data_IF_563014465401
#
_entry.id   IF_563014465401
#
_cell.length_a   1.000
_cell.length_b   1.000
_cell.length_c   1.000
_cell.angle_alpha   90.00
_cell.angle_beta   90.00
_cell.angle_gamma   90.00
#
_symmetry.space_group_name_H-M   'P 1'
#
loop_
_entity.id
_entity.type
_entity.pdbx_description
1 polymer ?
2 non-polymer ?
3 non-polymer ?
4 water ?
#
# COMPACT_ATOMS: atom_id res chain seq x y z
N UNK A 10 -14.12 -1.49 22.20
CA UNK A 10 -13.22 -2.31 23.01
C UNK A 10 -11.85 -1.64 23.20
N UNK A 11 -11.80 -0.95 24.34
CA UNK A 11 -10.58 -0.26 24.80
C UNK A 11 -9.90 -1.12 25.86
N UNK A 12 -8.60 -1.30 25.68
CA UNK A 12 -7.84 -2.11 26.66
C UNK A 12 -7.34 -1.18 27.76
N UNK A 13 -7.20 -1.75 28.96
CA UNK A 13 -6.75 -0.97 30.13
C UNK A 13 -5.33 -0.46 29.79
N UNK A 14 -5.05 0.72 30.18
CA UNK A 14 -3.81 1.46 29.98
C UNK A 14 -2.69 0.91 30.85
N UNK A 15 -1.57 0.60 30.18
CA UNK A 15 -0.38 0.11 30.92
C UNK A 15 0.08 1.28 31.82
N UNK A 16 0.87 0.87 32.83
CA UNK A 16 1.39 1.81 33.81
C UNK A 16 2.30 2.87 33.28
N UNK A 17 3.08 2.61 32.26
CA UNK A 17 4.02 3.66 31.77
C UNK A 17 3.39 4.70 30.93
N UNK A 18 2.09 4.56 30.61
CA UNK A 18 1.47 5.54 29.66
C UNK A 18 0.82 6.70 30.46
N UNK A 19 1.29 7.90 30.23
CA UNK A 19 0.68 9.10 30.85
C UNK A 19 -0.70 9.26 30.22
N UNK A 20 -1.69 9.50 31.03
CA UNK A 20 -3.07 9.63 30.49
C UNK A 20 -3.22 10.79 29.54
N UNK A 21 -2.26 11.72 29.54
CA UNK A 21 -2.33 12.91 28.69
C UNK A 21 -1.96 12.53 27.26
N UNK A 22 -1.32 11.38 27.12
CA UNK A 22 -0.89 10.91 25.79
C UNK A 22 -1.90 9.98 25.21
N UNK A 23 -2.98 9.64 25.86
CA UNK A 23 -4.04 8.78 25.32
C UNK A 23 -4.88 9.51 24.28
N UNK A 24 -5.09 8.83 23.17
CA UNK A 24 -5.93 9.25 22.02
C UNK A 24 -6.40 7.90 21.38
N UNK A 25 -7.62 7.54 21.62
CA UNK A 25 -8.17 6.26 21.17
C UNK A 25 -8.57 6.31 19.68
N UNK A 26 -7.64 6.08 18.86
CA UNK A 26 -7.71 5.94 17.42
C UNK A 26 -7.87 4.43 17.12
N UNK A 27 -8.83 4.11 16.22
CA UNK A 27 -9.03 2.74 15.80
C UNK A 27 -8.59 2.73 14.32
N UNK A 28 -7.39 2.21 14.07
CA UNK A 28 -6.83 2.18 12.75
C UNK A 28 -7.74 1.36 11.77
N UNK A 29 -8.61 0.58 12.31
CA UNK A 29 -9.49 -0.25 11.50
C UNK A 29 -10.86 0.34 11.29
N UNK A 30 -11.15 1.39 12.02
CA UNK A 30 -12.41 2.11 11.92
C UNK A 30 -12.32 3.46 12.59
N UNK A 31 -11.57 4.34 11.94
CA UNK A 31 -11.44 5.72 12.42
C UNK A 31 -12.83 6.36 12.34
N UNK A 32 -12.95 7.47 13.03
CA UNK A 32 -14.13 8.22 13.18
C UNK A 32 -14.67 8.97 12.01
N UNK A 33 -13.81 9.74 11.38
CA UNK A 33 -14.28 10.55 10.23
C UNK A 33 -14.28 9.80 8.91
N UNK A 34 -14.39 8.48 8.92
CA UNK A 34 -14.32 7.67 7.68
C UNK A 34 -15.14 8.24 6.55
N UNK A 35 -16.36 8.65 6.84
CA UNK A 35 -17.24 9.31 5.83
C UNK A 35 -16.54 10.42 5.07
N UNK A 36 -15.71 11.21 5.71
CA UNK A 36 -15.00 12.34 5.03
C UNK A 36 -14.00 11.86 4.00
N UNK A 37 -13.65 10.59 4.11
CA UNK A 37 -12.50 10.06 3.32
C UNK A 37 -11.49 9.54 4.34
N UNK A 38 -10.74 8.51 3.87
CA UNK A 38 -9.83 7.78 4.70
C UNK A 38 -8.61 8.60 5.12
N UNK A 39 -8.07 9.42 4.24
CA UNK A 39 -6.88 10.20 4.53
C UNK A 39 -7.35 11.30 5.53
N UNK A 40 -8.55 11.84 5.26
CA UNK A 40 -9.08 12.85 6.18
C UNK A 40 -9.32 12.26 7.56
N UNK A 41 -9.72 11.01 7.67
CA UNK A 41 -10.04 10.37 8.92
C UNK A 41 -8.79 10.22 9.75
N UNK A 42 -7.68 9.84 9.22
CA UNK A 42 -6.40 9.72 9.87
C UNK A 42 -5.79 11.08 10.25
N UNK A 43 -5.93 12.08 9.45
CA UNK A 43 -5.39 13.41 9.62
C UNK A 43 -5.90 14.11 10.88
N UNK A 44 -6.89 13.51 11.54
CA UNK A 44 -7.39 14.01 12.80
C UNK A 44 -6.25 13.86 13.84
N UNK A 45 -5.41 12.90 13.69
CA UNK A 45 -4.21 12.66 14.47
C UNK A 45 -3.29 13.85 14.37
N UNK A 46 -3.48 14.74 13.39
CA UNK A 46 -2.50 15.85 13.28
C UNK A 46 -3.04 17.21 13.71
N UNK A 47 -4.22 17.16 14.23
CA UNK A 47 -4.89 18.37 14.81
C UNK A 47 -4.06 18.80 16.03
N UNK A 48 -4.16 20.11 16.27
CA UNK A 48 -3.45 20.79 17.38
C UNK A 48 -3.63 20.16 18.72
N UNK A 49 -4.76 19.63 19.06
CA UNK A 49 -5.01 18.94 20.30
C UNK A 49 -4.25 17.63 20.48
N UNK A 50 -3.72 17.08 19.38
CA UNK A 50 -3.09 15.76 19.51
C UNK A 50 -1.60 15.89 19.72
N UNK A 51 -1.10 15.25 20.73
CA UNK A 51 0.38 15.18 20.96
C UNK A 51 1.00 14.36 19.81
N UNK A 52 2.24 14.60 19.49
CA UNK A 52 3.05 14.10 18.45
C UNK A 52 3.12 12.56 18.47
N UNK A 53 3.15 12.05 19.68
CA UNK A 53 3.18 10.62 19.95
C UNK A 53 2.04 10.32 20.90
N UNK A 54 1.12 9.51 20.62
CA UNK A 54 -0.03 9.18 21.40
C UNK A 54 -0.05 7.70 21.67
N UNK A 55 -0.94 7.28 22.55
CA UNK A 55 -1.20 5.87 22.84
C UNK A 55 -2.67 5.59 22.56
N UNK A 56 -2.99 4.47 21.88
CA UNK A 56 -4.46 4.24 21.70
C UNK A 56 -4.76 2.99 22.51
N UNK A 57 -5.99 2.88 22.97
CA UNK A 57 -6.34 1.65 23.73
C UNK A 57 -7.07 0.68 22.82
N UNK A 58 -7.27 1.02 21.58
CA UNK A 58 -7.97 0.11 20.64
C UNK A 58 -6.93 -0.86 20.09
N UNK A 59 -7.43 -1.94 19.55
CA UNK A 59 -6.58 -2.93 18.86
C UNK A 59 -5.46 -3.35 19.78
N UNK A 60 -5.79 -3.40 21.09
CA UNK A 60 -4.92 -3.83 22.13
C UNK A 60 -3.96 -2.88 22.83
N UNK A 61 -3.98 -1.62 22.47
CA UNK A 61 -3.13 -0.57 22.90
C UNK A 61 -1.79 -0.61 22.19
N UNK A 62 -1.39 0.53 21.68
CA UNK A 62 -0.11 0.66 20.92
C UNK A 62 0.09 2.19 20.82
N UNK A 63 1.28 2.58 20.49
CA UNK A 63 1.61 3.99 20.20
C UNK A 63 1.37 4.30 18.73
N UNK A 64 1.23 5.55 18.40
CA UNK A 64 1.13 6.10 17.08
C UNK A 64 2.01 7.33 16.99
N UNK A 65 2.91 7.41 16.10
CA UNK A 65 3.71 8.61 15.82
C UNK A 65 2.81 9.35 14.81
N UNK A 66 2.58 10.64 14.95
CA UNK A 66 1.70 11.40 14.12
C UNK A 66 2.40 12.40 13.22
N UNK A 67 3.65 12.53 13.24
CA UNK A 67 4.39 13.53 12.50
C UNK A 67 5.53 12.92 11.67
N UNK A 68 5.61 13.45 10.46
CA UNK A 68 6.61 13.03 9.50
C UNK A 68 7.99 12.89 10.05
N UNK A 69 8.37 13.76 10.93
CA UNK A 69 9.71 13.80 11.58
C UNK A 69 9.88 12.60 12.45
N UNK A 70 8.95 12.23 13.29
CA UNK A 70 9.03 11.07 14.14
C UNK A 70 9.01 9.79 13.37
N UNK A 71 8.07 9.71 12.40
CA UNK A 71 7.91 8.48 11.56
C UNK A 71 9.20 8.11 10.86
N UNK A 72 9.82 9.08 10.24
CA UNK A 72 11.11 8.90 9.59
C UNK A 72 12.17 8.45 10.53
N UNK A 73 12.23 9.07 11.72
CA UNK A 73 13.22 8.75 12.72
C UNK A 73 13.03 7.32 13.20
N UNK A 74 11.78 6.98 13.51
CA UNK A 74 11.55 5.60 13.97
C UNK A 74 11.90 4.64 12.82
N UNK A 75 11.65 4.99 11.58
CA UNK A 75 11.94 4.17 10.40
C UNK A 75 13.38 3.94 10.14
N UNK A 76 14.23 4.85 10.54
CA UNK A 76 15.67 4.78 10.42
C UNK A 76 16.33 3.97 11.49
N UNK A 77 15.86 4.08 12.68
CA UNK A 77 16.27 3.46 13.91
C UNK A 77 15.94 2.03 14.16
N UNK A 78 16.26 1.10 13.28
CA UNK A 78 15.92 -0.31 13.40
C UNK A 78 16.46 -1.00 14.64
N UNK A 79 17.46 -0.40 15.22
CA UNK A 79 18.06 -0.90 16.50
C UNK A 79 17.00 -0.87 17.59
N UNK A 80 16.21 0.25 17.60
CA UNK A 80 15.17 0.43 18.60
C UNK A 80 13.80 -0.09 18.15
N UNK A 81 13.51 0.34 16.95
CA UNK A 81 12.22 -0.03 16.28
C UNK A 81 12.42 -1.21 15.31
N UNK A 82 12.09 -2.37 15.77
CA UNK A 82 12.30 -3.62 15.03
C UNK A 82 11.10 -4.06 14.24
N UNK A 83 11.45 -4.63 13.04
CA UNK A 83 10.39 -5.07 12.08
C UNK A 83 9.84 -6.42 12.45
N UNK A 84 10.35 -7.04 13.52
CA UNK A 84 9.89 -8.34 13.93
C UNK A 84 8.40 -8.48 14.02
N UNK A 85 7.73 -7.51 14.54
CA UNK A 85 6.27 -7.49 14.84
C UNK A 85 5.74 -6.15 14.30
N UNK A 86 5.51 -6.15 12.97
CA UNK A 86 5.23 -4.97 12.20
C UNK A 86 3.80 -4.62 11.97
N UNK A 87 2.90 -5.48 12.45
CA UNK A 87 1.45 -5.23 12.24
C UNK A 87 0.80 -5.16 13.63
N UNK A 88 -0.14 -4.30 13.72
CA UNK A 88 -1.08 -4.17 14.86
C UNK A 88 -2.36 -4.82 14.28
N UNK A 89 -3.04 -5.65 14.99
CA UNK A 89 -2.81 -6.05 16.38
C UNK A 89 -1.66 -7.00 16.56
N UNK A 90 -1.27 -7.24 17.81
CA UNK A 90 -0.05 -8.06 18.09
C UNK A 90 -0.15 -9.42 17.45
N UNK A 91 -1.22 -10.16 17.64
CA UNK A 91 -1.40 -11.49 17.05
C UNK A 91 -1.07 -11.49 15.54
N UNK A 92 -1.47 -10.40 14.88
CA UNK A 92 -1.26 -10.17 13.49
C UNK A 92 0.24 -9.98 13.23
N UNK A 93 0.84 -9.10 14.05
CA UNK A 93 2.29 -8.81 13.82
C UNK A 93 3.10 -10.05 14.14
N UNK A 94 2.55 -10.82 15.10
CA UNK A 94 3.16 -12.01 15.60
C UNK A 94 3.17 -13.10 14.55
N UNK A 95 2.02 -13.29 13.91
CA UNK A 95 1.89 -14.46 12.99
C UNK A 95 2.55 -14.20 11.67
N UNK A 96 2.69 -12.90 11.45
CA UNK A 96 3.23 -12.46 10.07
C UNK A 96 4.71 -12.84 10.15
N UNK A 97 5.24 -13.32 9.09
CA UNK A 97 6.64 -13.71 8.97
C UNK A 97 7.14 -13.48 7.55
N UNK A 98 6.61 -12.41 6.96
CA UNK A 98 7.02 -12.12 5.54
C UNK A 98 8.47 -11.67 5.48
N UNK A 99 9.13 -12.06 4.36
CA UNK A 99 10.53 -11.62 4.19
C UNK A 99 10.48 -10.67 3.00
N UNK A 100 11.23 -9.59 2.97
CA UNK A 100 12.20 -9.15 3.99
C UNK A 100 11.61 -8.21 5.05
N UNK A 101 10.32 -8.09 5.06
CA UNK A 101 9.56 -7.19 5.94
C UNK A 101 9.67 -7.50 7.42
N UNK A 102 9.79 -8.75 7.82
CA UNK A 102 9.92 -9.07 9.25
C UNK A 102 11.35 -9.22 9.67
N UNK A 103 12.28 -8.63 8.96
CA UNK A 103 13.71 -8.73 9.38
C UNK A 103 14.31 -7.35 9.43
N UNK A 104 15.38 -7.25 10.25
CA UNK A 104 16.14 -6.01 10.32
C UNK A 104 17.47 -6.28 9.62
N UNK A 105 18.16 -5.21 9.28
CA UNK A 105 19.50 -5.27 8.74
C UNK A 105 20.37 -5.78 9.86
N UNK A 106 21.40 -6.55 9.54
CA UNK A 106 21.87 -6.90 8.21
C UNK A 106 21.29 -8.10 7.51
N UNK A 107 20.50 -8.89 8.19
CA UNK A 107 19.84 -10.11 7.67
C UNK A 107 18.92 -9.75 6.52
N UNK A 108 18.17 -8.68 6.70
CA UNK A 108 17.28 -8.10 5.65
C UNK A 108 17.92 -7.97 4.28
N UNK A 109 19.11 -7.37 4.26
CA UNK A 109 19.84 -6.99 3.04
C UNK A 109 19.90 -8.01 1.91
N UNK A 110 20.26 -9.24 2.21
CA UNK A 110 20.37 -10.34 1.31
C UNK A 110 19.05 -10.67 0.64
N UNK A 111 18.04 -10.88 1.48
CA UNK A 111 16.71 -11.24 0.99
C UNK A 111 16.17 -10.13 0.09
N UNK A 112 16.58 -8.93 0.50
CA UNK A 112 16.18 -7.70 -0.17
C UNK A 112 16.70 -7.74 -1.62
N UNK A 113 17.97 -8.01 -1.71
CA UNK A 113 18.70 -8.09 -2.99
C UNK A 113 18.00 -9.03 -3.99
N UNK A 114 17.51 -10.16 -3.48
CA UNK A 114 16.80 -11.12 -4.37
C UNK A 114 15.47 -10.62 -4.88
N UNK A 115 14.71 -10.01 -3.91
CA UNK A 115 13.35 -9.51 -4.17
C UNK A 115 13.40 -8.49 -5.30
N UNK A 116 14.47 -7.71 -5.26
CA UNK A 116 14.80 -6.69 -6.24
C UNK A 116 15.04 -7.32 -7.59
N UNK A 117 15.67 -8.47 -7.63
CA UNK A 117 15.92 -9.16 -8.92
C UNK A 117 14.58 -9.35 -9.61
N UNK A 118 13.60 -9.74 -8.82
CA UNK A 118 12.26 -9.97 -9.25
C UNK A 118 11.34 -8.82 -9.60
N UNK A 119 11.33 -7.69 -8.98
CA UNK A 119 10.49 -6.53 -9.11
C UNK A 119 11.17 -5.24 -9.52
N UNK A 120 12.48 -5.19 -9.45
CA UNK A 120 13.24 -3.97 -9.73
C UNK A 120 12.93 -3.32 -11.05
N UNK A 121 13.74 -2.27 -11.30
CA UNK A 121 13.72 -1.49 -12.53
C UNK A 121 13.73 -2.34 -13.80
N UNK A 122 14.77 -3.14 -13.94
CA UNK A 122 14.98 -4.00 -15.12
C UNK A 122 13.79 -4.84 -15.50
N UNK A 123 13.09 -5.35 -14.52
CA UNK A 123 11.86 -6.14 -14.78
C UNK A 123 10.80 -5.25 -15.38
N UNK A 124 10.58 -4.08 -14.82
CA UNK A 124 9.57 -3.14 -15.28
C UNK A 124 9.88 -2.70 -16.72
N UNK A 125 11.16 -2.38 -16.93
CA UNK A 125 11.69 -1.96 -18.22
C UNK A 125 11.29 -3.00 -19.30
N UNK A 126 11.29 -4.23 -18.89
CA UNK A 126 10.95 -5.39 -19.70
C UNK A 126 9.45 -5.58 -19.86
N UNK A 127 8.65 -5.17 -18.88
CA UNK A 127 7.21 -5.40 -18.93
C UNK A 127 6.42 -4.22 -19.43
N UNK A 128 7.10 -3.16 -19.73
CA UNK A 128 6.45 -1.89 -20.06
C UNK A 128 5.39 -2.01 -21.13
N UNK A 129 5.76 -2.72 -22.19
CA UNK A 129 4.85 -2.92 -23.35
C UNK A 129 3.67 -3.75 -22.94
N UNK A 130 3.76 -4.72 -22.05
CA UNK A 130 2.50 -5.41 -21.69
C UNK A 130 1.67 -4.47 -20.84
N UNK A 131 2.42 -3.68 -20.01
CA UNK A 131 1.66 -2.77 -19.08
C UNK A 131 0.77 -1.86 -19.93
N UNK A 132 1.37 -1.27 -20.91
CA UNK A 132 0.78 -0.27 -21.84
C UNK A 132 -0.28 -0.88 -22.69
N UNK A 133 -0.01 -2.14 -23.11
CA UNK A 133 -0.90 -2.96 -23.85
C UNK A 133 -2.15 -3.28 -23.07
N UNK A 134 -1.96 -3.78 -21.84
CA UNK A 134 -3.13 -4.12 -21.02
C UNK A 134 -3.96 -2.91 -20.66
N UNK A 135 -3.30 -1.80 -20.34
CA UNK A 135 -4.11 -0.57 -20.00
C UNK A 135 -4.97 -0.12 -21.18
N UNK A 136 -4.38 0.03 -22.32
CA UNK A 136 -5.16 0.47 -23.55
C UNK A 136 -6.33 -0.46 -23.82
N UNK A 137 -6.04 -1.74 -23.74
CA UNK A 137 -7.09 -2.79 -24.00
C UNK A 137 -8.27 -2.67 -23.05
N UNK A 138 -7.95 -2.53 -21.76
CA UNK A 138 -8.99 -2.42 -20.69
C UNK A 138 -9.85 -1.17 -20.87
N UNK A 139 -9.22 -0.05 -21.19
CA UNK A 139 -9.84 1.25 -21.32
C UNK A 139 -10.71 1.29 -22.56
N UNK A 140 -10.13 0.80 -23.64
CA UNK A 140 -10.86 0.81 -24.95
C UNK A 140 -12.10 -0.03 -24.81
N UNK A 141 -11.95 -1.07 -24.03
CA UNK A 141 -13.11 -1.98 -23.77
C UNK A 141 -14.15 -1.31 -22.98
N UNK A 142 -13.75 -0.36 -22.08
CA UNK A 142 -14.71 0.38 -21.25
C UNK A 142 -15.33 1.55 -21.97
N UNK A 143 -14.52 2.30 -22.70
CA UNK A 143 -14.88 3.55 -23.37
C UNK A 143 -16.27 3.69 -23.87
N UNK A 144 -16.76 2.82 -24.74
CA UNK A 144 -18.10 2.96 -25.34
C UNK A 144 -19.26 2.76 -24.43
N UNK A 145 -19.05 2.19 -23.26
CA UNK A 145 -20.11 1.87 -22.30
C UNK A 145 -20.69 3.05 -21.53
N UNK A 146 -19.89 4.12 -21.43
CA UNK A 146 -20.22 5.30 -20.69
C UNK A 146 -20.34 5.01 -19.17
N UNK A 147 -19.91 3.89 -18.69
CA UNK A 147 -20.06 3.54 -17.28
C UNK A 147 -19.31 2.32 -16.85
N UNK A 148 -18.50 2.42 -15.75
CA UNK A 148 -17.95 1.22 -15.11
C UNK A 148 -18.15 1.28 -13.59
N UNK A 149 -17.51 0.44 -12.88
CA UNK A 149 -17.20 0.14 -11.58
C UNK A 149 -15.66 0.25 -11.43
N UNK A 150 -15.05 1.37 -11.64
CA UNK A 150 -13.63 1.44 -11.71
C UNK A 150 -12.93 0.48 -10.77
N UNK A 151 -13.51 0.26 -9.58
CA UNK A 151 -12.73 -0.64 -8.68
C UNK A 151 -12.65 -1.99 -9.31
N UNK A 152 -13.76 -2.62 -9.61
CA UNK A 152 -13.73 -3.94 -10.24
C UNK A 152 -13.38 -3.96 -11.70
N UNK A 153 -13.86 -3.06 -12.50
CA UNK A 153 -13.60 -2.94 -13.92
C UNK A 153 -12.17 -2.59 -14.27
N UNK A 154 -11.38 -1.93 -13.46
CA UNK A 154 -10.03 -1.55 -13.92
C UNK A 154 -9.00 -1.64 -12.81
N UNK A 155 -9.33 -1.08 -11.65
CA UNK A 155 -8.35 -0.98 -10.56
C UNK A 155 -7.85 -2.33 -10.10
N UNK A 156 -8.74 -3.31 -10.08
CA UNK A 156 -8.37 -4.68 -9.80
C UNK A 156 -7.65 -5.41 -10.87
N UNK A 157 -8.21 -5.57 -12.08
CA UNK A 157 -7.63 -6.35 -13.14
C UNK A 157 -6.29 -5.88 -13.66
N UNK A 158 -6.22 -4.56 -13.86
CA UNK A 158 -5.03 -3.93 -14.46
C UNK A 158 -3.79 -4.42 -13.78
N UNK A 159 -3.57 -4.01 -12.53
CA UNK A 159 -2.44 -4.39 -11.71
C UNK A 159 -2.31 -5.85 -11.49
N UNK A 160 -3.40 -6.55 -11.22
CA UNK A 160 -3.42 -7.96 -10.83
C UNK A 160 -3.00 -8.87 -11.95
N UNK A 161 -3.55 -8.60 -13.11
CA UNK A 161 -3.20 -9.37 -14.30
C UNK A 161 -1.75 -9.10 -14.65
N UNK A 162 -1.19 -7.96 -14.41
CA UNK A 162 0.25 -7.80 -14.73
C UNK A 162 1.08 -8.59 -13.74
N UNK A 163 0.55 -8.69 -12.49
CA UNK A 163 1.31 -9.41 -11.46
C UNK A 163 1.32 -10.91 -11.82
N UNK A 164 0.14 -11.42 -12.13
CA UNK A 164 -0.05 -12.86 -12.32
C UNK A 164 0.85 -13.31 -13.45
N UNK A 165 0.97 -12.46 -14.46
CA UNK A 165 1.82 -12.64 -15.61
C UNK A 165 3.25 -12.76 -15.13
N UNK A 166 3.67 -11.89 -14.27
CA UNK A 166 5.04 -11.78 -13.75
C UNK A 166 5.34 -13.01 -12.90
N UNK A 167 4.36 -13.43 -12.13
CA UNK A 167 4.56 -14.50 -11.16
C UNK A 167 4.36 -15.87 -11.87
N UNK A 168 3.71 -15.85 -12.96
CA UNK A 168 3.36 -17.02 -13.78
C UNK A 168 2.29 -17.80 -13.05
N UNK A 169 1.24 -17.12 -12.61
CA UNK A 169 0.17 -17.84 -11.86
C UNK A 169 -1.11 -17.61 -12.67
N UNK A 170 -2.01 -18.56 -12.56
CA UNK A 170 -3.27 -18.52 -13.34
C UNK A 170 -4.23 -17.44 -12.96
N UNK A 171 -4.84 -16.79 -13.93
CA UNK A 171 -5.83 -15.72 -13.65
C UNK A 171 -7.01 -16.22 -12.86
N UNK A 172 -7.28 -17.49 -12.96
CA UNK A 172 -8.37 -18.20 -12.32
C UNK A 172 -8.20 -18.07 -10.82
N UNK A 173 -6.95 -17.94 -10.39
CA UNK A 173 -6.68 -17.87 -8.94
C UNK A 173 -7.02 -16.58 -8.25
N UNK A 174 -7.25 -15.52 -8.98
CA UNK A 174 -7.46 -14.19 -8.49
C UNK A 174 -8.44 -14.03 -7.37
N UNK A 175 -9.67 -14.47 -7.59
CA UNK A 175 -10.75 -14.28 -6.61
C UNK A 175 -10.40 -14.83 -5.26
N UNK A 176 -9.77 -15.98 -5.23
CA UNK A 176 -9.35 -16.73 -4.07
C UNK A 176 -8.19 -16.02 -3.37
N UNK A 177 -7.19 -15.71 -4.18
CA UNK A 177 -6.03 -14.96 -3.64
C UNK A 177 -6.35 -13.62 -3.02
N UNK A 178 -7.15 -12.86 -3.73
CA UNK A 178 -7.51 -11.50 -3.41
C UNK A 178 -8.26 -11.47 -2.11
N UNK A 179 -9.19 -12.40 -1.95
CA UNK A 179 -9.92 -12.53 -0.68
C UNK A 179 -8.93 -12.74 0.48
N UNK A 180 -7.98 -13.61 0.30
CA UNK A 180 -7.02 -13.91 1.34
C UNK A 180 -6.15 -12.68 1.68
N UNK A 181 -5.81 -11.95 0.66
CA UNK A 181 -4.93 -10.79 0.75
C UNK A 181 -5.62 -9.66 1.53
N UNK A 182 -6.87 -9.47 1.19
CA UNK A 182 -7.78 -8.50 1.75
C UNK A 182 -7.97 -8.69 3.25
N UNK A 183 -8.05 -9.95 3.62
CA UNK A 183 -8.26 -10.35 5.00
C UNK A 183 -7.05 -9.91 5.81
N UNK A 184 -5.91 -9.90 5.17
CA UNK A 184 -4.67 -9.50 5.83
C UNK A 184 -4.60 -8.02 6.14
N UNK A 185 -5.01 -7.17 5.20
CA UNK A 185 -4.84 -5.70 5.40
C UNK A 185 -6.06 -5.03 5.97
N UNK A 186 -7.21 -5.48 5.52
CA UNK A 186 -8.51 -4.99 5.93
C UNK A 186 -9.32 -6.15 6.43
N UNK A 187 -8.86 -6.72 7.54
CA UNK A 187 -9.52 -7.86 8.20
C UNK A 187 -11.04 -7.62 8.33
N UNK A 188 -11.72 -8.63 7.84
CA UNK A 188 -13.20 -8.66 7.72
C UNK A 188 -13.88 -9.03 9.05
N UNK A 189 -13.29 -10.01 9.65
CA UNK A 189 -13.74 -10.61 10.93
C UNK A 189 -13.99 -12.07 10.65
N UNK A 190 -13.97 -12.41 9.36
CA UNK A 190 -14.34 -13.75 8.86
C UNK A 190 -13.23 -14.77 9.08
N UNK A 191 -12.04 -14.24 9.18
CA UNK A 191 -10.85 -15.10 9.40
C UNK A 191 -9.78 -14.23 10.06
N UNK A 192 -9.07 -14.83 10.97
CA UNK A 192 -7.93 -14.23 11.69
C UNK A 192 -6.68 -14.19 10.76
N UNK A 193 -5.65 -13.50 11.18
CA UNK A 193 -4.44 -13.28 10.42
C UNK A 193 -3.76 -14.63 10.14
N UNK A 194 -3.64 -15.45 11.17
CA UNK A 194 -2.93 -16.72 11.02
C UNK A 194 -3.62 -17.67 10.06
N UNK A 195 -4.93 -17.77 10.19
CA UNK A 195 -5.74 -18.61 9.30
C UNK A 195 -5.51 -18.03 7.88
N UNK A 196 -5.60 -16.69 7.72
CA UNK A 196 -5.46 -16.11 6.41
C UNK A 196 -4.06 -16.48 5.92
N UNK A 197 -3.10 -16.25 6.81
CA UNK A 197 -1.70 -16.51 6.41
C UNK A 197 -1.48 -17.96 5.97
N UNK A 198 -2.10 -18.86 6.74
CA UNK A 198 -1.98 -20.27 6.46
C UNK A 198 -2.53 -20.66 5.12
N UNK A 199 -3.67 -20.12 4.77
CA UNK A 199 -4.40 -20.36 3.53
C UNK A 199 -3.57 -19.88 2.35
N UNK A 200 -2.94 -18.71 2.51
CA UNK A 200 -2.12 -18.24 1.33
C UNK A 200 -0.94 -19.20 1.20
N UNK A 201 -0.46 -19.63 2.34
CA UNK A 201 0.69 -20.56 2.39
C UNK A 201 0.36 -21.91 1.80
N UNK A 202 -0.85 -22.38 2.05
CA UNK A 202 -1.31 -23.66 1.48
C UNK A 202 -1.20 -23.63 -0.06
N UNK A 203 -1.55 -22.50 -0.60
CA UNK A 203 -1.52 -22.14 -2.01
C UNK A 203 -0.10 -22.25 -2.52
N UNK A 204 0.77 -21.42 -2.02
CA UNK A 204 2.16 -21.30 -2.46
C UNK A 204 2.99 -22.57 -2.38
N UNK A 205 2.93 -23.26 -1.27
CA UNK A 205 3.79 -24.44 -1.01
C UNK A 205 3.98 -25.34 -2.23
N UNK A 206 2.89 -25.84 -2.79
CA UNK A 206 2.92 -26.74 -3.93
C UNK A 206 3.56 -26.10 -5.14
N UNK A 207 3.24 -24.83 -5.34
CA UNK A 207 3.76 -24.05 -6.47
C UNK A 207 5.27 -23.99 -6.37
N UNK A 208 5.75 -23.58 -5.23
CA UNK A 208 7.18 -23.41 -5.03
C UNK A 208 7.92 -24.73 -5.24
N UNK A 209 7.42 -25.81 -4.68
CA UNK A 209 8.03 -27.13 -4.74
C UNK A 209 8.32 -27.46 -6.23
N UNK A 210 7.32 -27.28 -7.02
CA UNK A 210 7.16 -27.46 -8.45
C UNK A 210 8.18 -26.62 -9.20
N UNK A 211 8.47 -25.41 -8.72
CA UNK A 211 9.40 -24.51 -9.39
C UNK A 211 10.83 -24.65 -8.95
N UNK A 212 11.07 -25.43 -7.92
CA UNK A 212 12.46 -25.72 -7.51
C UNK A 212 12.92 -26.93 -8.35
N UNK A 213 11.98 -27.84 -8.55
CA UNK A 213 12.22 -29.05 -9.39
C UNK A 213 12.40 -28.65 -10.88
N UNK A 214 11.43 -27.91 -11.36
CA UNK A 214 11.25 -27.47 -12.73
C UNK A 214 11.01 -25.95 -12.84
N UNK A 215 12.15 -25.25 -12.84
CA UNK A 215 12.21 -23.82 -12.88
C UNK A 215 11.63 -23.24 -14.15
N UNK A 216 11.06 -22.07 -13.94
CA UNK A 216 10.60 -21.23 -15.08
C UNK A 216 11.50 -19.97 -15.04
N UNK A 217 10.97 -18.97 -15.70
CA UNK A 217 11.55 -17.64 -15.84
C UNK A 217 10.67 -16.67 -15.01
N UNK A 218 9.61 -17.20 -14.43
CA UNK A 218 8.66 -16.38 -13.65
C UNK A 218 9.26 -16.00 -12.29
N UNK A 219 8.57 -15.07 -11.61
CA UNK A 219 9.09 -14.51 -10.34
C UNK A 219 9.28 -15.55 -9.29
N UNK A 220 8.34 -16.49 -9.20
CA UNK A 220 8.37 -17.52 -8.16
C UNK A 220 9.60 -18.39 -8.33
N UNK A 221 9.78 -18.80 -9.61
CA UNK A 221 10.86 -19.66 -10.05
C UNK A 221 12.20 -19.01 -9.71
N UNK A 222 12.35 -17.71 -9.95
CA UNK A 222 13.60 -17.04 -9.58
C UNK A 222 13.78 -17.01 -8.04
N UNK A 223 12.71 -16.71 -7.31
CA UNK A 223 12.81 -16.65 -5.84
C UNK A 223 13.14 -18.04 -5.29
N UNK A 224 12.43 -19.02 -5.74
CA UNK A 224 12.57 -20.39 -5.24
C UNK A 224 13.98 -20.92 -5.42
N UNK A 225 14.65 -20.51 -6.47
CA UNK A 225 16.00 -20.99 -6.82
C UNK A 225 17.10 -19.98 -6.54
N UNK A 226 16.83 -18.92 -5.78
CA UNK A 226 17.75 -17.79 -5.58
C UNK A 226 18.82 -18.12 -4.58
N UNK A 227 19.84 -17.28 -4.51
CA UNK A 227 20.94 -17.42 -3.55
C UNK A 227 20.87 -16.29 -2.49
N UNK A 228 21.01 -16.72 -1.25
CA UNK A 228 21.02 -15.84 -0.10
C UNK A 228 22.20 -16.20 0.82
N UNK A 229 23.12 -15.26 0.91
CA UNK A 229 24.31 -15.40 1.79
C UNK A 229 25.09 -16.64 1.41
N UNK A 230 25.36 -16.71 0.11
CA UNK A 230 26.13 -17.77 -0.53
C UNK A 230 25.42 -19.09 -0.70
N UNK A 231 24.46 -19.37 0.15
CA UNK A 231 23.75 -20.69 0.09
C UNK A 231 22.40 -20.53 -0.57
N UNK A 232 21.79 -21.66 -0.89
CA UNK A 232 20.45 -21.69 -1.52
C UNK A 232 19.40 -21.25 -0.48
N UNK A 233 18.40 -20.55 -0.97
CA UNK A 233 17.26 -20.12 -0.14
C UNK A 233 16.46 -21.38 0.20
N UNK A 234 15.86 -21.43 1.33
CA UNK A 234 15.05 -22.62 1.71
C UNK A 234 13.68 -22.38 1.09
N UNK A 235 12.86 -23.41 1.21
CA UNK A 235 11.49 -23.44 0.65
C UNK A 235 10.63 -22.50 1.52
N UNK A 236 10.93 -22.59 2.81
CA UNK A 236 10.15 -21.85 3.85
C UNK A 236 10.42 -20.34 3.69
N UNK A 237 11.68 -19.97 3.49
CA UNK A 237 12.06 -18.62 3.16
C UNK A 237 11.44 -18.11 1.85
N UNK A 238 11.46 -19.01 0.85
CA UNK A 238 10.90 -18.60 -0.47
C UNK A 238 9.39 -18.37 -0.35
N UNK A 239 8.76 -19.17 0.46
CA UNK A 239 7.31 -19.09 0.69
C UNK A 239 7.01 -17.72 1.31
N UNK A 240 7.88 -17.43 2.34
CA UNK A 240 7.78 -16.16 3.04
C UNK A 240 8.10 -14.97 2.18
N UNK A 241 9.00 -14.96 1.23
CA UNK A 241 9.12 -13.81 0.32
C UNK A 241 7.86 -13.76 -0.58
N UNK A 242 7.56 -14.90 -1.21
CA UNK A 242 6.44 -14.95 -2.12
C UNK A 242 5.15 -14.44 -1.53
N UNK A 243 4.98 -14.76 -0.25
CA UNK A 243 3.77 -14.25 0.47
C UNK A 243 3.74 -12.73 0.35
N UNK A 244 4.87 -12.08 0.53
CA UNK A 244 4.92 -10.63 0.44
C UNK A 244 4.58 -10.10 -0.93
N UNK A 245 5.24 -10.74 -1.95
CA UNK A 245 5.03 -10.31 -3.36
C UNK A 245 3.55 -10.34 -3.71
N UNK A 246 2.86 -11.34 -3.26
CA UNK A 246 1.45 -11.55 -3.50
C UNK A 246 0.57 -10.38 -3.05
N UNK A 247 0.76 -10.02 -1.83
CA UNK A 247 0.11 -8.83 -1.19
C UNK A 247 0.49 -7.58 -1.95
N UNK A 248 1.72 -7.35 -2.29
CA UNK A 248 2.20 -6.20 -3.04
C UNK A 248 1.54 -6.10 -4.39
N UNK A 249 1.45 -7.22 -5.12
CA UNK A 249 0.81 -7.30 -6.40
C UNK A 249 -0.71 -7.10 -6.29
N UNK A 250 -1.36 -7.77 -5.36
CA UNK A 250 -2.82 -7.73 -5.31
C UNK A 250 -3.47 -6.59 -4.59
N UNK A 251 -2.87 -6.12 -3.54
CA UNK A 251 -3.38 -5.13 -2.59
C UNK A 251 -2.89 -3.77 -2.62
N UNK A 252 -1.99 -3.27 -3.39
CA UNK A 252 -1.42 -1.95 -3.34
C UNK A 252 -1.82 -0.92 -4.37
N UNK A 253 -1.38 -1.08 -5.58
CA UNK A 253 -1.65 -0.27 -6.75
C UNK A 253 -3.15 -0.30 -6.99
N UNK A 254 -3.72 -1.43 -6.59
CA UNK A 254 -5.19 -1.63 -6.73
C UNK A 254 -5.97 -0.52 -6.02
N UNK A 255 -5.66 -0.38 -4.77
CA UNK A 255 -6.27 0.67 -3.90
C UNK A 255 -5.83 2.06 -4.26
N UNK A 256 -4.56 2.26 -4.56
CA UNK A 256 -4.09 3.59 -4.98
C UNK A 256 -4.85 4.21 -6.07
N UNK A 257 -5.17 3.47 -7.14
CA UNK A 257 -5.74 3.90 -8.38
C UNK A 257 -7.16 4.41 -8.20
N UNK A 258 -7.90 3.69 -7.36
CA UNK A 258 -9.28 4.13 -7.05
C UNK A 258 -9.28 5.47 -6.32
N UNK A 259 -8.31 5.70 -5.41
CA UNK A 259 -8.36 7.06 -4.70
C UNK A 259 -8.08 8.13 -5.73
N UNK A 260 -7.07 7.85 -6.60
CA UNK A 260 -6.66 8.85 -7.61
C UNK A 260 -7.78 9.10 -8.63
N UNK A 261 -8.45 8.04 -9.02
CA UNK A 261 -9.52 8.16 -10.03
C UNK A 261 -10.71 8.90 -9.50
N UNK A 262 -11.00 8.67 -8.23
CA UNK A 262 -12.05 9.40 -7.49
C UNK A 262 -11.67 10.87 -7.45
N UNK A 263 -10.46 11.18 -7.05
CA UNK A 263 -10.03 12.61 -7.13
C UNK A 263 -10.21 13.13 -8.53
N UNK A 264 -9.71 12.42 -9.55
CA UNK A 264 -9.80 12.90 -10.92
C UNK A 264 -11.23 13.09 -11.38
N UNK A 265 -12.13 12.18 -11.10
CA UNK A 265 -13.53 12.28 -11.45
C UNK A 265 -14.18 13.51 -10.83
N UNK A 266 -13.62 13.99 -9.73
CA UNK A 266 -14.18 15.29 -9.14
C UNK A 266 -13.47 16.49 -9.52
N UNK A 267 -12.36 16.53 -10.13
CA UNK A 267 -11.60 17.77 -10.41
C UNK A 267 -11.27 17.95 -11.86
N UNK A 268 -12.24 18.47 -12.62
CA UNK A 268 -12.11 18.69 -14.06
C UNK A 268 -10.84 19.38 -14.45
N UNK A 269 -10.52 20.39 -13.61
CA UNK A 269 -9.34 21.22 -13.85
C UNK A 269 -8.05 20.45 -13.65
N UNK A 270 -8.09 19.45 -12.79
CA UNK A 270 -6.86 18.63 -12.63
C UNK A 270 -6.61 17.77 -13.85
N UNK A 271 -7.66 17.22 -14.35
CA UNK A 271 -7.71 16.46 -15.62
C UNK A 271 -7.20 17.32 -16.78
N UNK A 272 -7.64 18.53 -16.93
CA UNK A 272 -7.26 19.41 -18.00
C UNK A 272 -5.80 19.69 -18.06
N UNK A 273 -5.27 19.88 -16.88
CA UNK A 273 -3.90 20.31 -16.72
C UNK A 273 -2.99 19.25 -17.29
N UNK A 274 -3.33 18.00 -16.98
CA UNK A 274 -2.58 16.84 -17.35
C UNK A 274 -2.77 16.52 -18.84
N UNK A 275 -3.94 16.89 -19.32
CA UNK A 275 -4.26 16.82 -20.73
C UNK A 275 -3.43 17.75 -21.59
N UNK A 276 -3.36 19.01 -21.23
CA UNK A 276 -2.55 19.97 -22.02
C UNK A 276 -1.08 19.96 -21.71
N UNK A 277 -0.72 19.57 -20.49
CA UNK A 277 0.72 19.69 -20.11
C UNK A 277 1.16 18.33 -19.63
N UNK A 278 1.23 17.37 -20.55
CA UNK A 278 1.55 15.99 -20.27
C UNK A 278 2.86 15.81 -19.52
N UNK A 279 3.76 16.77 -19.61
CA UNK A 279 5.06 16.74 -19.01
C UNK A 279 5.02 16.73 -17.49
N UNK A 280 3.82 17.01 -17.01
CA UNK A 280 3.45 17.16 -15.64
C UNK A 280 2.98 15.85 -15.06
N UNK A 281 2.66 14.89 -15.93
CA UNK A 281 2.19 13.58 -15.39
C UNK A 281 3.01 13.00 -14.25
N UNK A 282 4.31 12.93 -14.37
CA UNK A 282 5.22 12.39 -13.33
C UNK A 282 5.03 13.18 -12.04
N UNK A 283 5.18 14.48 -12.14
CA UNK A 283 4.94 15.41 -11.01
C UNK A 283 3.62 15.13 -10.36
N UNK A 284 2.58 15.03 -11.15
CA UNK A 284 1.23 14.80 -10.68
C UNK A 284 1.17 13.50 -9.87
N UNK A 285 1.90 12.49 -10.44
CA UNK A 285 1.88 11.14 -9.89
C UNK A 285 2.46 11.19 -8.48
N UNK A 286 3.54 11.96 -8.30
CA UNK A 286 4.12 12.04 -6.95
C UNK A 286 3.15 12.73 -6.00
N UNK A 287 2.53 13.79 -6.43
CA UNK A 287 1.61 14.55 -5.60
C UNK A 287 0.46 13.66 -5.15
N UNK A 288 -0.05 12.82 -6.04
CA UNK A 288 -1.19 11.95 -5.75
C UNK A 288 -0.69 10.84 -4.81
N UNK A 289 0.54 10.42 -4.97
CA UNK A 289 1.14 9.43 -4.06
C UNK A 289 1.24 10.06 -2.64
N UNK A 290 1.57 11.31 -2.59
CA UNK A 290 1.56 12.11 -1.30
C UNK A 290 0.16 12.27 -0.70
N UNK A 291 -0.79 12.79 -1.49
CA UNK A 291 -2.16 13.07 -1.05
C UNK A 291 -2.98 11.83 -0.74
N UNK A 292 -2.90 10.79 -1.60
CA UNK A 292 -3.68 9.59 -1.41
C UNK A 292 -2.86 8.41 -0.97
N UNK A 293 -1.86 8.67 -0.15
CA UNK A 293 -0.97 7.67 0.49
C UNK A 293 -1.93 6.75 1.29
N UNK A 294 -1.53 5.48 1.52
CA UNK A 294 -2.50 4.54 2.02
C UNK A 294 -2.02 3.38 2.86
N UNK A 295 -0.75 3.38 3.20
CA UNK A 295 -0.15 2.32 3.99
C UNK A 295 0.04 2.78 5.46
N UNK A 296 -0.21 1.84 6.39
CA UNK A 296 0.08 2.11 7.81
C UNK A 296 0.54 0.88 8.51
N UNK A 297 1.88 0.79 8.66
CA UNK A 297 2.38 -0.26 9.58
C UNK A 297 3.23 0.31 10.67
N UNK A 298 3.94 -0.60 11.35
CA UNK A 298 4.67 -0.22 12.61
C UNK A 298 5.81 -1.11 12.84
N UNK A 299 6.39 -0.99 14.01
CA UNK A 299 7.57 -1.67 14.54
C UNK A 299 7.39 -1.94 16.03
N UNK A 300 8.23 -2.81 16.57
CA UNK A 300 8.09 -3.17 18.03
C UNK A 300 9.35 -2.72 18.71
N UNK A 301 9.23 -2.25 19.93
CA UNK A 301 10.40 -1.81 20.71
C UNK A 301 11.18 -3.05 21.21
N UNK A 302 12.46 -2.94 20.94
CA UNK A 302 13.41 -4.02 21.31
C UNK A 302 13.86 -3.85 22.75
N UNK A 303 13.61 -2.64 23.25
CA UNK A 303 13.92 -2.32 24.66
C UNK A 303 13.17 -1.06 25.11
N UNK A 304 13.49 -0.76 26.39
CA UNK A 304 12.94 0.50 26.99
C UNK A 304 13.81 1.59 26.34
N UNK A 305 13.12 2.59 25.82
CA UNK A 305 13.82 3.65 25.09
C UNK A 305 12.98 4.91 25.21
N UNK A 306 13.71 6.00 25.30
CA UNK A 306 13.01 7.29 25.49
C UNK A 306 13.11 8.07 24.22
N UNK A 307 11.94 8.27 23.62
CA UNK A 307 11.81 8.87 22.29
C UNK A 307 10.97 10.13 22.36
N UNK A 308 11.62 11.22 22.08
CA UNK A 308 10.95 12.56 22.06
C UNK A 308 10.22 12.78 23.36
N UNK A 309 10.92 12.49 24.46
CA UNK A 309 10.43 12.70 25.83
C UNK A 309 9.39 11.71 26.31
N UNK A 310 9.16 10.64 25.55
CA UNK A 310 8.18 9.63 25.97
C UNK A 310 8.89 8.34 26.26
N UNK A 311 8.46 7.65 27.31
CA UNK A 311 9.10 6.35 27.63
C UNK A 311 8.36 5.23 26.93
N UNK A 312 9.10 4.46 26.21
CA UNK A 312 8.53 3.31 25.44
C UNK A 312 9.11 2.09 26.16
N UNK A 313 8.23 1.15 26.45
CA UNK A 313 8.75 -0.06 27.11
C UNK A 313 9.02 -1.14 26.08
N UNK A 314 10.07 -1.90 26.26
CA UNK A 314 10.42 -3.03 25.39
C UNK A 314 9.13 -3.85 25.12
N UNK A 315 8.88 -4.14 23.83
CA UNK A 315 7.65 -4.96 23.56
C UNK A 315 6.45 -4.16 23.18
N UNK A 316 6.50 -2.85 23.37
CA UNK A 316 5.45 -1.92 22.95
C UNK A 316 5.49 -1.96 21.38
N UNK A 317 4.28 -1.86 20.85
CA UNK A 317 4.15 -1.68 19.38
C UNK A 317 3.86 -0.19 19.19
N UNK A 318 4.36 0.36 18.14
CA UNK A 318 4.03 1.71 17.68
C UNK A 318 3.69 1.63 16.19
N UNK A 319 2.60 2.17 15.75
CA UNK A 319 2.19 2.38 14.41
C UNK A 319 2.88 3.64 13.83
N UNK A 320 3.54 3.58 12.74
CA UNK A 320 4.28 4.68 12.11
C UNK A 320 3.65 4.82 10.67
N UNK A 321 2.47 5.36 10.64
CA UNK A 321 1.68 5.49 9.42
C UNK A 321 2.39 6.21 8.31
N UNK A 322 2.82 5.49 7.31
CA UNK A 322 3.50 6.04 6.13
C UNK A 322 2.71 7.12 5.47
N UNK A 323 1.42 6.89 5.52
CA UNK A 323 0.35 7.71 5.08
C UNK A 323 0.44 9.16 5.52
N UNK A 324 0.75 9.36 6.80
CA UNK A 324 0.76 10.67 7.46
C UNK A 324 1.92 11.57 7.17
N UNK A 325 3.11 11.13 6.96
CA UNK A 325 4.22 12.03 6.66
C UNK A 325 3.94 13.18 5.71
N UNK A 326 3.41 12.93 4.55
CA UNK A 326 3.07 13.81 3.47
C UNK A 326 1.83 14.67 3.76
N UNK A 327 0.98 14.25 4.67
CA UNK A 327 -0.21 14.99 5.01
C UNK A 327 0.02 16.03 6.12
N UNK A 328 1.16 16.00 6.75
CA UNK A 328 1.68 16.78 7.82
C UNK A 328 2.02 18.17 7.26
N UNK A 329 1.40 19.19 7.85
CA UNK A 329 1.60 20.57 7.50
C UNK A 329 3.02 21.02 7.67
N UNK A 330 3.77 20.42 8.54
CA UNK A 330 5.18 20.81 8.79
C UNK A 330 6.04 20.40 7.63
N UNK A 331 5.46 19.55 6.78
CA UNK A 331 6.16 18.92 5.64
C UNK A 331 5.62 19.48 4.33
N UNK A 332 4.32 19.65 4.26
CA UNK A 332 3.67 20.22 3.08
C UNK A 332 2.58 21.25 3.44
N UNK A 333 2.76 22.48 2.95
CA UNK A 333 1.77 23.57 3.18
C UNK A 333 0.48 23.08 2.48
N UNK A 334 -0.63 23.37 3.01
CA UNK A 334 -1.98 23.02 2.58
C UNK A 334 -2.05 21.56 2.11
N UNK A 335 -1.74 20.64 3.02
CA UNK A 335 -1.57 19.25 2.73
C UNK A 335 -2.70 18.52 2.08
N UNK A 336 -3.94 18.91 2.27
CA UNK A 336 -5.11 18.24 1.69
C UNK A 336 -5.42 18.82 0.30
N UNK A 337 -4.62 19.75 -0.12
CA UNK A 337 -4.73 20.41 -1.40
C UNK A 337 -3.77 19.69 -2.39
N UNK A 338 -4.38 19.31 -3.50
CA UNK A 338 -3.60 18.63 -4.58
C UNK A 338 -3.14 19.74 -5.53
N UNK A 339 -1.86 19.96 -5.57
CA UNK A 339 -1.26 21.01 -6.45
C UNK A 339 -0.11 20.33 -7.19
N UNK A 340 -0.25 20.15 -8.49
CA UNK A 340 0.73 19.44 -9.30
C UNK A 340 2.02 20.20 -9.48
N UNK A 341 2.01 21.43 -9.10
CA UNK A 341 3.19 22.28 -9.20
C UNK A 341 3.92 22.64 -7.93
N UNK A 342 3.70 21.88 -6.87
CA UNK A 342 4.40 22.03 -5.58
C UNK A 342 5.92 21.94 -5.84
N UNK A 343 6.71 22.80 -5.32
CA UNK A 343 8.16 22.79 -5.45
C UNK A 343 8.76 21.53 -4.82
N UNK A 344 8.16 21.06 -3.74
CA UNK A 344 8.66 19.87 -3.04
C UNK A 344 7.50 19.01 -2.56
N UNK A 345 7.43 17.83 -3.15
CA UNK A 345 6.48 16.80 -2.71
C UNK A 345 7.25 15.88 -1.76
N UNK A 346 6.96 16.03 -0.51
CA UNK A 346 7.55 15.25 0.60
C UNK A 346 6.51 14.23 1.03
N UNK A 347 6.86 12.97 0.95
CA UNK A 347 5.99 11.86 1.41
C UNK A 347 6.92 10.72 1.82
N UNK A 348 6.34 9.70 2.38
CA UNK A 348 7.04 8.44 2.68
C UNK A 348 6.05 7.33 2.32
N UNK A 349 5.38 7.58 1.20
CA UNK A 349 4.34 6.63 0.70
C UNK A 349 4.86 5.21 0.49
N UNK A 350 6.15 5.15 0.09
CA UNK A 350 6.78 3.83 -0.21
C UNK A 350 7.67 3.42 0.96
N UNK A 351 7.45 4.11 2.11
CA UNK A 351 8.24 3.78 3.27
C UNK A 351 9.51 4.60 3.32
N UNK A 352 10.30 4.22 4.34
CA UNK A 352 11.48 5.00 4.68
C UNK A 352 12.40 4.06 5.38
N UNK A 353 13.67 4.36 5.25
CA UNK A 353 14.67 3.53 5.89
C UNK A 353 15.03 2.32 5.08
N UNK A 354 15.47 1.28 5.81
CA UNK A 354 15.98 0.09 5.00
C UNK A 354 14.90 -0.64 4.27
N UNK A 355 13.64 -0.44 4.64
CA UNK A 355 12.52 -1.23 4.11
C UNK A 355 11.86 -0.55 2.95
N UNK A 356 12.51 0.38 2.36
CA UNK A 356 11.94 1.14 1.23
C UNK A 356 11.48 0.13 0.15
N UNK A 357 10.29 0.30 -0.30
CA UNK A 357 9.57 -0.34 -1.31
C UNK A 357 10.30 -0.53 -2.66
N UNK A 358 10.54 -1.86 -2.87
CA UNK A 358 11.20 -2.37 -4.06
C UNK A 358 10.25 -2.29 -5.27
N UNK A 359 8.95 -2.37 -5.04
CA UNK A 359 8.00 -2.37 -6.12
C UNK A 359 7.58 -0.98 -6.59
N UNK A 360 8.23 0.04 -6.04
CA UNK A 360 7.81 1.44 -6.30
C UNK A 360 7.88 1.74 -7.78
N UNK A 361 8.85 1.14 -8.44
CA UNK A 361 9.04 1.37 -9.94
C UNK A 361 7.88 0.84 -10.71
N UNK A 362 7.51 -0.40 -10.41
CA UNK A 362 6.36 -1.04 -11.02
C UNK A 362 5.12 -0.14 -10.74
N UNK A 363 4.98 0.21 -9.46
CA UNK A 363 3.78 1.06 -9.10
C UNK A 363 3.75 2.33 -9.85
N UNK A 364 4.86 3.10 -9.96
CA UNK A 364 4.85 4.38 -10.67
C UNK A 364 4.52 4.18 -12.14
N UNK A 365 5.10 3.12 -12.73
CA UNK A 365 4.84 2.84 -14.16
C UNK A 365 3.37 2.58 -14.39
N UNK A 366 2.74 1.78 -13.57
CA UNK A 366 1.31 1.46 -13.68
C UNK A 366 0.43 2.65 -13.43
N UNK A 367 0.80 3.56 -12.55
CA UNK A 367 0.02 4.81 -12.34
C UNK A 367 0.13 5.74 -13.54
N UNK A 368 1.36 6.03 -13.93
CA UNK A 368 1.52 6.97 -15.07
C UNK A 368 0.85 6.40 -16.32
N UNK A 369 0.91 5.11 -16.55
CA UNK A 369 0.30 4.53 -17.78
C UNK A 369 -1.18 4.81 -17.77
N UNK A 370 -1.83 4.47 -16.67
CA UNK A 370 -3.26 4.67 -16.48
C UNK A 370 -3.65 6.14 -16.64
N UNK A 371 -2.93 7.06 -15.99
CA UNK A 371 -3.40 8.46 -16.08
C UNK A 371 -3.29 8.85 -17.59
N UNK A 372 -2.16 8.55 -18.17
CA UNK A 372 -1.89 9.00 -19.52
C UNK A 372 -2.91 8.38 -20.47
N UNK A 373 -3.11 7.10 -20.30
CA UNK A 373 -4.01 6.37 -21.19
C UNK A 373 -5.45 6.61 -20.98
N UNK A 374 -5.93 6.79 -19.80
CA UNK A 374 -7.35 7.07 -19.51
C UNK A 374 -7.74 8.45 -20.01
N UNK A 375 -6.93 9.40 -19.67
CA UNK A 375 -7.16 10.80 -20.01
C UNK A 375 -7.24 11.01 -21.53
N UNK A 376 -6.55 10.15 -22.22
CA UNK A 376 -6.47 10.23 -23.72
C UNK A 376 -7.81 9.87 -24.31
N UNK A 377 -8.33 8.77 -23.89
CA UNK A 377 -9.59 8.20 -24.39
C UNK A 377 -10.78 8.79 -23.72
N UNK A 378 -10.74 8.85 -22.40
CA UNK A 378 -11.91 9.33 -21.62
C UNK A 378 -11.50 10.54 -20.76
N UNK A 379 -11.47 11.69 -21.43
CA UNK A 379 -11.07 12.95 -20.82
C UNK A 379 -12.04 13.54 -19.82
N UNK A 380 -13.31 13.18 -20.02
CA UNK A 380 -14.42 13.77 -19.29
C UNK A 380 -15.25 12.63 -18.73
N UNK A 381 -15.26 12.62 -17.39
CA UNK A 381 -15.96 11.63 -16.58
C UNK A 381 -16.26 12.31 -15.24
N UNK A 382 -17.21 11.71 -14.56
CA UNK A 382 -17.61 12.06 -13.22
C UNK A 382 -18.13 10.84 -12.50
N UNK A 383 -18.30 10.98 -11.20
CA UNK A 383 -18.84 9.87 -10.34
C UNK A 383 -20.33 9.82 -10.66
N UNK A 384 -20.85 8.66 -10.57
CA UNK A 384 -22.31 8.48 -10.86
C UNK A 384 -23.10 9.26 -9.84
N UNK A 385 -24.18 9.85 -10.30
CA UNK A 385 -25.12 10.62 -9.46
C UNK A 385 -25.71 9.70 -8.40
N UNK A 386 -25.66 10.17 -7.18
CA UNK A 386 -26.24 9.49 -6.02
C UNK A 386 -25.37 8.30 -5.60
N UNK A 387 -24.14 8.35 -6.10
CA UNK A 387 -23.15 7.32 -5.70
C UNK A 387 -22.55 7.94 -4.42
N UNK A 388 -22.46 7.06 -3.45
CA UNK A 388 -21.82 7.41 -2.17
C UNK A 388 -20.55 6.57 -2.03
N UNK A 389 -19.42 7.21 -2.30
CA UNK A 389 -18.11 6.56 -2.27
C UNK A 389 -17.70 6.22 -0.84
N UNK A 390 -17.39 4.95 -0.59
CA UNK A 390 -16.93 4.58 0.77
C UNK A 390 -15.50 4.16 0.79
N UNK A 391 -14.74 4.67 1.75
CA UNK A 391 -13.35 4.22 1.88
C UNK A 391 -13.30 3.14 2.93
N UNK A 392 -12.14 2.49 3.01
CA UNK A 392 -11.96 1.44 4.06
C UNK A 392 -10.57 1.66 4.64
N UNK A 393 -10.45 1.44 5.93
CA UNK A 393 -9.14 1.61 6.62
C UNK A 393 -8.60 0.30 7.11
N UNK A 394 -7.30 0.25 7.24
CA UNK A 394 -6.58 -0.91 7.73
C UNK A 394 -5.09 -0.64 7.44
N UNK A 395 -4.33 -1.71 7.35
CA UNK A 395 -2.92 -1.65 7.04
C UNK A 395 -2.77 -0.97 5.65
N UNK A 396 -3.68 -1.38 4.78
CA UNK A 396 -3.72 -0.71 3.44
C UNK A 396 -5.14 -0.24 3.28
N UNK A 397 -5.38 0.98 2.95
CA UNK A 397 -6.80 1.48 2.92
C UNK A 397 -7.26 1.28 1.46
N UNK A 398 -8.60 1.24 1.36
CA UNK A 398 -9.20 1.11 0.03
C UNK A 398 -10.43 1.90 -0.21
N UNK A 399 -10.91 1.79 -1.46
CA UNK A 399 -12.23 2.37 -1.87
C UNK A 399 -13.15 1.16 -2.07
N UNK A 400 -14.35 1.24 -1.59
CA UNK A 400 -15.29 0.05 -1.68
C UNK A 400 -15.79 -0.20 -3.08
N UNK A 401 -16.13 0.80 -3.84
CA UNK A 401 -16.59 0.75 -5.21
C UNK A 401 -16.37 2.14 -5.83
N UNK A 402 -16.16 2.28 -7.11
CA UNK A 402 -16.08 3.55 -7.78
C UNK A 402 -16.89 3.59 -9.09
N UNK A 403 -18.20 3.83 -8.93
CA UNK A 403 -19.16 4.00 -10.00
C UNK A 403 -18.86 5.30 -10.79
N UNK A 404 -18.43 5.15 -12.05
CA UNK A 404 -18.15 6.29 -12.94
C UNK A 404 -19.18 6.28 -14.08
N UNK A 405 -19.47 7.46 -14.62
CA UNK A 405 -20.33 7.62 -15.77
C UNK A 405 -19.66 8.65 -16.66
N UNK A 406 -19.92 8.59 -17.93
CA UNK A 406 -19.36 9.58 -18.89
C UNK A 406 -20.21 9.44 -20.16
N UNK A 407 -20.07 10.47 -20.97
CA UNK A 407 -20.76 10.43 -22.31
C UNK A 407 -19.75 9.83 -23.28
N UNK A 408 -20.18 8.78 -24.00
CA UNK A 408 -19.36 8.09 -24.96
C UNK A 408 -19.02 9.00 -26.09
N UNK A 409 -19.90 9.98 -26.31
CA UNK A 409 -19.72 10.89 -27.44
C UNK A 409 -18.52 11.80 -27.28
N UNK A 410 -18.04 11.89 -26.03
CA UNK A 410 -16.91 12.78 -25.73
C UNK A 410 -15.62 11.99 -25.59
N UNK A 411 -15.71 10.68 -25.78
CA UNK A 411 -14.51 9.86 -25.70
C UNK A 411 -13.79 9.92 -27.03
N UNK A 412 -12.58 9.38 -27.06
CA UNK A 412 -11.76 9.29 -28.25
C UNK A 412 -11.14 7.90 -28.36
N UNK A 413 -11.47 7.22 -29.44
CA UNK A 413 -10.87 5.89 -29.70
C UNK A 413 -9.45 6.17 -30.21
N UNK A 414 -8.56 5.32 -29.81
CA UNK A 414 -7.16 5.33 -30.27
C UNK A 414 -6.88 3.93 -30.83
X LIG B 1 7.71 -2.57 1.12
X LIG B 1 4.21 0.63 0.10
X LIG B 1 3.50 -1.52 -4.16
X LIG B 1 6.78 -4.88 -3.00
X LIG B 1 6.78 -1.52 1.20
X LIG B 1 6.72 -0.57 2.31
X LIG B 1 5.71 0.28 2.07
X LIG B 1 5.22 -0.04 0.69
X LIG B 1 5.24 1.49 2.85
X LIG B 1 7.57 -0.73 3.56
X LIG B 1 6.76 -1.32 4.76
X LIG B 1 7.59 -1.34 6.02
X LIG B 1 8.59 -0.56 6.08
X LIG B 1 7.11 -2.10 6.90
X LIG B 1 3.75 0.36 -1.15
X LIG B 1 2.86 1.21 -1.93
X LIG B 1 2.61 0.63 -3.10
X LIG B 1 3.36 -0.62 -3.10
X LIG B 1 2.21 2.50 -1.33
X LIG B 1 1.67 1.01 -4.21
X LIG B 1 1.07 2.05 -4.65
X LIG B 1 4.36 -2.62 -4.24
X LIG B 1 4.40 -3.56 -5.35
X LIG B 1 5.28 -4.54 -4.99
X LIG B 1 5.79 -4.20 -3.66
X LIG B 1 3.58 -3.46 -6.63
X LIG B 1 5.82 -5.73 -5.79
X LIG B 1 4.96 -6.73 -6.20
X LIG B 1 7.38 -4.51 -1.80
X LIG B 1 8.41 -5.24 -1.14
X LIG B 1 8.73 -4.57 -0.03
X LIG B 1 7.80 -3.46 0.08
X LIG B 1 9.13 -6.49 -1.75
X LIG B 1 9.77 -4.91 1.03
X LIG B 1 11.19 -4.28 0.92
X LIG B 1 12.07 -4.62 2.12
X LIG B 1 13.30 -4.35 2.07
X LIG B 1 11.48 -5.04 3.15
X LIG B 1 5.88 -1.14 0.25
X LIG B 1 4.14 -0.73 -1.94
X LIG B 1 5.23 -3.00 -3.29
X LIG B 1 7.00 -3.40 -1.04
X LIG B 1 5.73 -1.99 -1.60
X LIG C 1 3.29 -4.19 1.02
X LIG C 1 3.57 -3.04 0.37
X LIG C 1 4.09 -3.32 -0.75
X LIG C 1 4.16 -4.59 -0.91
X LIG C 1 3.65 -5.22 0.21
X LIG C 1 2.71 -4.26 2.41
X LIG C 1 1.56 -4.99 2.61
X LIG C 1 1.05 -5.06 3.94
X LIG C 1 1.69 -4.27 4.88
X LIG C 1 2.89 -3.61 4.71
X LIG C 1 3.39 -3.60 3.40
#
# INVERSE_FOLDING_TARGET
TTETIQSNANLAPLPPHVPEHLVFDFDMYNPSNLSAGVQEAWAVLQESNVPDLVWTRCNGGHWIATRGQLIREAYEDYRHFSSECPFIPREAGEAYDFIPTSMDPPEQRQFRALANQVVGMPVVDKLENRIQELACSLIESLRPQGQCNFTEDYAEPFPIRIFMLLAGLPEEDIPHLKYLTDQMTRPDGSMTFAEAKEALYDYLIPIIEQRRQKPGTDAISIVANGQVNGRPITSDEAKRMCGLLLVGGLDTVVNFLSFSMEFLAKSPEHRQELIERPERIPAACEELLRRFSLVADGRILTSDYEFHGVQLKKGDQILLPQMLSGLDERENACPMHVDFSRQKVSHTTFGHGSHLCLGQHLARREIIVTLKEWLTRIPDFSIAPGAQIQHKSGIVSGVQALPLVWDPATTKAV
HEM CHA CHB CHC CHD C1A C2A C3A C4A CMA CAA CBA CGA O1A O2A C1B C2B C3B C4B CMB CAB CBB C1C C2C C3C C4C CMC CAC CBC C1D C2D C3D C4D CMD CAD CBD CGD O1D O2D NA NB NC ND FE
PIW N1 C2 N3 C4 C5 C6 C7 C8 C9 C10 C11
#
